data_IF_926417353498
#
_entry.id   IF_926417353498
#
_cell.length_a   1.000
_cell.length_b   1.000
_cell.length_c   1.000
_cell.angle_alpha   90.00
_cell.angle_beta   90.00
_cell.angle_gamma   90.00
#
_symmetry.space_group_name_H-M   'P 1'
#
loop_
_entity.id
_entity.type
_entity.pdbx_description
1 polymer ?
#
# COMPACT_ATOMS: atom_id res chain seq x y z
N UNK A 1 11.88 -22.96 2.23
CA UNK A 1 11.00 -21.87 3.18
C UNK A 1 9.86 -22.36 3.92
N UNK A 2 9.52 -22.44 5.04
CA UNK A 2 8.38 -23.57 6.04
C UNK A 2 7.07 -22.31 5.40
N UNK A 3 6.35 -22.22 4.51
CA UNK A 3 4.61 -21.22 4.65
C UNK A 3 4.48 -20.90 5.49
N UNK A 4 4.57 -21.83 6.74
CA UNK A 4 3.60 -21.90 7.84
C UNK A 4 4.65 -20.68 9.18
N UNK A 5 5.44 -20.98 9.09
CA UNK A 5 6.53 -19.88 9.43
C UNK A 5 6.54 -18.13 8.93
N UNK A 6 6.26 -18.29 7.37
CA UNK A 6 6.09 -16.76 7.40
C UNK A 6 4.94 -15.91 7.76
N UNK A 7 3.65 -16.67 7.67
CA UNK A 7 2.44 -15.84 8.11
C UNK A 7 2.28 -15.55 9.61
N UNK A 8 2.92 -16.92 10.31
CA UNK A 8 3.39 -16.36 11.73
C UNK A 8 3.86 -15.56 11.85
N UNK A 9 5.05 -14.95 11.01
CA UNK A 9 5.89 -13.73 11.63
C UNK A 9 5.07 -12.67 11.18
N UNK A 10 4.56 -12.54 10.05
CA UNK A 10 3.63 -11.54 9.93
C UNK A 10 2.29 -10.98 10.99
N UNK A 11 1.83 -12.32 11.30
CA UNK A 11 0.63 -12.05 12.41
C UNK A 11 1.31 -11.16 13.44
N UNK A 12 2.46 -11.86 14.30
CA UNK A 12 3.23 -11.51 15.11
C UNK A 12 3.79 -10.08 14.71
N UNK A 13 4.42 -9.31 13.59
CA UNK A 13 4.14 -7.91 13.32
C UNK A 13 3.66 -7.29 13.61
N UNK A 14 2.43 -7.39 12.93
CA UNK A 14 1.44 -6.80 13.09
C UNK A 14 0.68 -6.54 14.64
N UNK A 15 0.72 -7.64 15.59
CA UNK A 15 0.34 -7.46 17.09
C UNK A 15 1.47 -6.47 17.86
N UNK A 16 2.67 -6.75 16.96
CA UNK A 16 3.85 -5.34 17.63
C UNK A 16 3.31 -4.27 17.49
N UNK A 17 3.18 -3.84 16.37
CA UNK A 17 2.72 -2.45 15.68
C UNK A 17 1.73 -2.26 16.34
N UNK A 18 0.14 -3.34 16.91
CA UNK A 18 -1.04 -2.66 17.38
C UNK A 18 -0.37 -2.48 18.93
N UNK A 19 0.48 -3.08 20.00
CA UNK A 19 1.13 -3.32 20.83
C UNK A 19 2.15 -1.74 21.12
N UNK A 20 2.75 -1.58 20.45
CA UNK A 20 3.44 -0.20 20.29
C UNK A 20 2.83 1.06 20.04
N UNK A 21 2.11 1.19 19.05
CA UNK A 21 0.80 2.28 19.30
C UNK A 21 -0.33 2.01 18.66
N UNK A 22 -0.99 1.54 19.63
CA UNK A 22 -2.96 1.91 19.09
C UNK A 22 -3.55 2.45 18.69
N UNK A 23 -2.87 3.91 18.63
CA UNK A 23 -3.69 5.06 17.96
C UNK A 23 -3.78 5.04 16.26
N UNK A 24 -2.32 4.47 16.53
CA UNK A 24 -1.85 4.15 14.50
C UNK A 24 -2.89 3.49 13.93
N UNK A 25 -3.14 2.23 14.75
CA UNK A 25 -3.44 1.55 14.20
C UNK A 25 -5.34 1.26 14.03
N UNK A 26 -5.99 1.90 15.36
CA UNK A 26 -6.88 2.71 15.29
C UNK A 26 -7.81 3.08 14.22
N UNK A 27 -6.67 3.94 14.03
CA UNK A 27 -6.89 5.14 12.70
C UNK A 27 -6.74 5.26 11.63
N UNK A 28 -5.84 3.74 10.90
CA UNK A 28 -5.87 3.39 10.07
C UNK A 28 -6.75 2.43 9.49
N UNK A 29 -7.66 1.09 10.58
CA UNK A 29 -8.57 0.78 10.49
C UNK A 29 -9.56 1.85 10.33
N UNK A 30 -10.37 2.79 11.11
CA UNK A 30 -11.19 3.87 10.85
C UNK A 30 -10.82 4.17 9.13
N UNK A 31 -9.48 4.92 8.54
CA UNK A 31 -9.89 4.98 7.54
C UNK A 31 -9.93 4.17 6.34
N UNK A 32 -9.56 3.42 6.69
CA UNK A 32 -9.57 1.54 5.86
C UNK A 32 -11.34 1.44 5.30
N UNK A 33 -11.80 1.57 6.65
CA UNK A 33 -13.36 1.32 6.60
C UNK A 33 -14.03 2.37 6.16
N UNK A 34 -13.86 3.74 6.33
CA UNK A 34 -14.59 5.07 5.59
C UNK A 34 -14.25 4.75 3.89
N UNK A 35 -12.94 4.97 3.67
CA UNK A 35 -12.79 4.69 1.87
C UNK A 35 -13.49 3.55 1.07
N UNK A 36 -13.13 2.26 1.99
CA UNK A 36 -14.23 1.04 1.55
C UNK A 36 -16.00 1.65 1.42
N UNK A 37 -16.59 2.05 2.32
CA UNK A 37 -17.58 2.08 2.61
C UNK A 37 -17.83 3.74 1.42
N UNK A 38 -16.95 4.59 1.39
CA UNK A 38 -17.20 5.71 0.49
C UNK A 38 -17.32 5.31 -0.83
N UNK A 39 -16.51 4.26 -1.68
CA UNK A 39 -16.87 3.61 -2.37
C UNK A 39 -17.84 2.77 -3.17
N UNK A 40 -18.03 2.17 -2.45
CA UNK A 40 -19.59 1.03 -2.44
C UNK A 40 -20.57 1.45 -2.07
N UNK A 41 -20.76 2.55 -1.08
CA UNK A 41 -22.44 3.17 -0.94
C UNK A 41 -22.54 3.80 -1.92
N UNK A 42 -22.11 4.59 -2.68
CA UNK A 42 -22.87 5.18 -3.58
C UNK A 42 -23.10 4.10 -5.01
N UNK A 43 -22.38 3.07 -5.19
CA UNK A 43 -22.87 2.08 -6.12
C UNK A 43 -24.79 1.40 -5.60
N UNK A 44 -24.61 1.46 -4.39
CA UNK A 44 -25.74 1.08 -3.78
C UNK A 44 -26.76 1.46 -3.99
N UNK A 45 -26.51 3.20 -3.52
CA UNK A 45 -27.51 4.40 -3.21
C UNK A 45 -28.19 4.75 -5.28
N UNK A 46 -26.64 4.23 -6.12
CA UNK A 46 -27.37 4.97 -7.20
C UNK A 46 -28.48 4.01 -7.93
N UNK A 47 -28.28 2.89 -7.56
CA UNK A 47 -28.70 1.51 -8.23
C UNK A 47 -30.51 1.72 -7.17
N UNK A 48 -30.51 2.53 -5.97
CA UNK A 48 -32.02 2.49 -6.18
C UNK A 48 -32.65 4.02 -6.99
N UNK A 49 -31.81 4.85 -6.91
CA UNK A 49 -32.01 6.33 -7.83
C UNK A 49 -32.71 5.59 -9.05
N UNK A 50 -32.19 4.85 -9.88
CA UNK A 50 -32.71 4.02 -11.12
C UNK A 50 -33.76 3.85 -11.24
N UNK A 51 -33.93 3.01 -10.12
CA UNK A 51 -35.07 2.05 -9.78
C UNK A 51 -36.56 3.09 -9.10
N UNK A 52 -36.03 4.16 -8.91
CA UNK A 52 -37.02 5.05 -8.40
C UNK A 52 -37.34 5.62 -9.77
N UNK A 53 -36.47 6.26 -10.42
CA UNK A 53 -36.62 6.81 -11.67
C UNK A 53 -37.64 5.91 -12.78
N UNK A 54 -36.54 4.64 -13.05
CA UNK A 54 -37.79 3.82 -13.74
C UNK A 54 -39.35 3.67 -13.16
N UNK A 55 -39.88 3.79 -12.00
CA UNK A 55 -40.75 3.92 -11.76
C UNK A 55 -41.66 4.97 -12.15
N UNK A 56 -41.02 5.82 -12.41
CA UNK A 56 -41.75 7.36 -13.10
C UNK A 56 -41.91 7.12 -14.46
N UNK A 57 -41.67 6.13 -15.22
CA UNK A 57 -41.90 5.70 -16.45
C UNK A 57 -43.10 4.86 -16.60
N UNK A 58 -43.56 4.31 -15.43
CA UNK A 58 -44.63 3.88 -15.46
C UNK A 58 -46.30 4.46 -15.65
N UNK A 59 -47.14 4.33 -16.16
CA UNK A 59 -48.72 4.93 -16.53
C UNK A 59 -49.00 5.04 -15.05
N UNK A 60 -48.82 4.68 -14.09
CA UNK A 60 -49.82 5.22 -12.90
C UNK A 60 -49.22 5.17 -11.64
N UNK A 61 -47.65 5.90 -11.47
CA UNK A 61 -47.22 6.45 -10.44
C UNK A 61 -47.80 8.07 -9.99
N UNK A 62 -48.15 8.34 -8.95
CA UNK A 62 -48.16 9.34 -8.31
C UNK A 62 -46.58 10.09 -8.64
N UNK A 63 -46.60 11.12 -9.95
CA UNK A 63 -45.29 11.26 -10.27
C UNK A 63 -44.48 12.49 -9.29
N UNK A 64 -45.24 13.11 -8.49
CA UNK A 64 -44.78 14.25 -7.05
C UNK A 64 -44.03 12.80 -6.11
N UNK A 65 -44.27 11.91 -5.65
CA UNK A 65 -43.71 11.25 -4.33
C UNK A 65 -42.69 10.39 -5.59
N UNK A 66 -42.53 10.13 -6.34
CA UNK A 66 -41.67 9.27 -6.66
C UNK A 66 -40.50 10.40 -6.99
N UNK A 67 -40.77 11.41 -7.47
CA UNK A 67 -39.54 12.62 -7.58
C UNK A 67 -39.08 13.09 -6.24
N UNK A 68 -39.85 13.00 -5.13
CA UNK A 68 -39.15 13.57 -4.15
C UNK A 68 -38.61 12.56 -3.36
N UNK A 69 -38.62 11.29 -3.58
CA UNK A 69 -38.00 10.17 -2.80
C UNK A 69 -36.55 9.69 -3.57
N UNK A 70 -36.36 10.49 -5.22
CA UNK A 70 -35.83 10.11 -6.01
C UNK A 70 -34.67 11.32 -5.12
N UNK A 71 -34.77 12.78 -5.40
CA UNK A 71 -34.33 14.07 -5.01
C UNK A 71 -33.84 13.62 -3.60
N UNK A 72 -34.84 13.18 -1.86
CA UNK A 72 -34.26 12.99 -1.24
C UNK A 72 -32.98 11.97 -1.26
N UNK A 73 -33.10 10.97 -1.88
CA UNK A 73 -31.93 9.32 -1.94
C UNK A 73 -30.91 10.43 -2.36
N UNK A 74 -30.87 11.39 -3.47
CA UNK A 74 -29.58 11.92 -4.23
C UNK A 74 -29.14 12.56 -3.03
N UNK A 75 -30.18 13.59 -2.19
CA UNK A 75 -29.18 14.66 -0.87
C UNK A 75 -28.75 13.28 -0.03
N UNK A 76 -29.04 12.56 0.15
CA UNK A 76 -28.40 11.51 1.38
C UNK A 76 -27.18 10.50 0.82
N UNK A 77 -27.08 10.57 -0.28
CA UNK A 77 -26.07 9.95 -1.07
C UNK A 77 -25.14 10.87 -0.99
N UNK A 78 -24.93 11.94 -1.15
CA UNK A 78 -24.24 13.43 -1.52
C UNK A 78 -23.68 13.76 0.06
N UNK A 79 -24.87 13.72 0.76
CA UNK A 79 -24.62 13.82 2.32
C UNK A 79 -23.72 12.77 3.03
N UNK A 80 -23.85 11.14 3.07
CA UNK A 80 -23.35 10.20 3.47
C UNK A 80 -21.96 10.20 2.84
N UNK A 81 -21.40 10.54 1.65
CA UNK A 81 -20.33 10.54 0.93
C UNK A 81 -19.51 11.94 1.81
N UNK A 82 -19.89 12.84 1.44
CA UNK A 82 -19.15 14.10 1.99
C UNK A 82 -18.79 13.50 3.36
N UNK A 83 -20.07 13.22 4.43
CA UNK A 83 -19.52 12.30 5.55
C UNK A 83 -18.26 11.51 5.48
N UNK A 84 -18.41 10.83 4.74
CA UNK A 84 -17.39 9.44 5.15
C UNK A 84 -16.03 9.97 4.76
N UNK A 85 -15.97 10.67 3.69
CA UNK A 85 -14.95 11.31 2.87
C UNK A 85 -14.00 12.29 3.94
N UNK A 86 -14.85 13.28 4.37
CA UNK A 86 -14.46 13.92 5.59
C UNK A 86 -13.73 13.17 7.30
N UNK A 87 -14.47 11.69 7.18
CA UNK A 87 -14.06 11.28 8.26
C UNK A 87 -12.74 10.66 8.29
N UNK A 88 -12.87 9.74 6.50
CA UNK A 88 -11.49 9.58 6.19
C UNK A 88 -11.01 10.36 5.95
N UNK A 89 -10.80 11.68 5.52
CA UNK A 89 -9.79 12.16 5.70
C UNK A 89 -8.78 12.61 6.65
N UNK A 90 -10.14 13.30 7.74
CA UNK A 90 -9.82 13.19 8.95
C UNK A 90 -8.28 12.11 9.74
N UNK A 91 -9.21 10.75 9.53
CA UNK A 91 -8.08 9.56 9.82
C UNK A 91 -7.13 9.19 9.84
N UNK A 92 -7.18 9.63 7.94
CA UNK A 92 -5.97 9.45 7.12
C UNK A 92 -5.06 10.59 7.73
N UNK A 93 -4.82 11.54 7.91
CA UNK A 93 -4.25 12.87 8.34
C UNK A 93 -3.85 12.44 9.89
N UNK A 94 -4.74 11.75 10.75
CA UNK A 94 -3.80 11.01 12.22
C UNK A 94 -3.39 10.19 12.00
N UNK A 95 -3.18 9.37 10.79
CA UNK A 95 -2.29 8.07 10.83
C UNK A 95 -1.32 8.62 10.03
N UNK A 96 -1.29 9.72 9.54
CA UNK A 96 0.21 10.11 9.25
C UNK A 96 1.05 10.50 10.21
N UNK A 97 0.53 11.75 10.87
CA UNK A 97 1.26 11.94 12.11
C UNK A 97 1.52 10.78 13.15
N UNK A 98 0.34 9.76 14.03
CA UNK A 98 0.91 8.12 14.27
C UNK A 98 1.99 7.29 13.41
N UNK A 99 1.81 7.79 12.47
CA UNK A 99 3.10 7.00 11.54
C UNK A 99 4.62 7.55 12.10
N UNK A 100 4.62 8.65 12.05
CA UNK A 100 5.69 9.27 12.38
C UNK A 100 6.37 9.20 13.97
N UNK A 101 5.07 9.37 14.60
CA UNK A 101 5.52 8.81 16.30
C UNK A 101 5.78 7.38 16.17
N UNK A 102 4.90 6.70 15.46
CA UNK A 102 5.60 5.54 15.18
C UNK A 102 6.71 4.93 15.23
N UNK A 103 7.43 6.06 13.69
CA UNK A 103 9.13 5.66 13.70
C UNK A 103 9.92 5.98 15.30
N UNK A 104 9.29 6.69 15.76
CA UNK A 104 10.14 7.19 17.10
C UNK A 104 10.00 5.71 18.04
N UNK A 105 8.67 5.72 18.25
CA UNK A 105 8.43 4.91 18.84
C UNK A 105 9.13 3.16 18.67
N UNK A 106 8.91 3.21 17.64
CA UNK A 106 10.28 1.82 17.22
C UNK A 106 12.08 2.16 17.21
N UNK A 107 11.84 3.19 17.55
CA UNK A 107 13.40 3.43 17.67
C UNK A 107 14.09 3.44 19.21
N UNK A 108 12.98 4.04 19.75
CA UNK A 108 13.16 4.18 21.48
C UNK A 108 13.06 2.63 21.65
N UNK A 109 11.73 1.41 21.70
CA UNK A 109 11.97 0.43 21.85
C UNK A 109 13.61 -0.31 21.57
N UNK A 110 14.29 -0.09 20.02
CA UNK A 110 15.58 -0.86 19.88
C UNK A 110 16.46 -0.53 21.25
N UNK A 111 16.49 1.20 21.03
CA UNK A 111 17.07 1.66 22.51
C UNK A 111 17.11 1.18 23.52
N UNK A 112 15.64 1.16 24.48
CA UNK A 112 15.30 0.46 25.57
C UNK A 112 16.13 -0.87 25.39
N UNK A 113 15.79 -1.78 24.56
CA UNK A 113 16.41 -2.83 24.28
C UNK A 113 17.91 -3.10 24.13
N UNK A 114 18.26 -2.68 23.75
CA UNK A 114 19.92 -2.22 23.53
C UNK A 114 20.54 -1.91 25.36
N UNK A 115 19.75 -1.08 25.78
CA UNK A 115 20.10 -0.95 27.02
C UNK A 115 19.83 -2.09 27.92
N UNK A 116 18.78 -2.52 27.96
CA UNK A 116 18.41 -3.59 28.56
C UNK A 116 19.54 -4.87 28.79
N UNK A 117 20.24 -5.11 27.39
CA UNK A 117 20.89 -6.25 27.56
C UNK A 117 22.32 -6.52 28.06
N UNK A 118 22.59 -7.45 28.60
CA UNK A 118 23.62 -8.21 29.26
C UNK A 118 24.91 -7.36 28.19
N UNK A 119 25.84 -6.36 28.65
CA UNK A 119 27.34 -6.80 28.13
C UNK A 119 27.53 -7.56 27.67
N UNK A 120 27.49 -8.60 28.24
CA UNK A 120 28.49 -9.70 27.66
C UNK A 120 27.15 -10.57 26.31
N UNK A 121 25.87 -9.83 26.18
CA UNK A 121 25.58 -10.13 24.82
C UNK A 121 25.58 -8.90 24.19
N UNK A 122 25.50 -7.70 24.31
CA UNK A 122 25.81 -6.40 23.16
C UNK A 122 26.83 -6.58 23.03
N UNK A 123 28.19 -7.70 23.09
CA UNK A 123 29.27 -6.91 22.83
C UNK A 123 29.80 -8.57 21.31
N UNK A 124 28.72 -9.55 21.75
CA UNK A 124 28.32 -10.90 20.85
C UNK A 124 28.64 -10.28 19.24
N UNK A 125 29.46 -11.12 18.25
CA UNK A 125 29.85 -10.98 17.33
C UNK A 125 27.77 -11.03 16.20
N UNK A 126 27.41 -12.24 16.93
CA UNK A 126 25.69 -12.36 16.20
C UNK A 126 25.05 -10.89 16.70
N UNK A 127 25.62 -10.39 17.65
CA UNK A 127 23.88 -9.12 17.93
C UNK A 127 24.63 -8.07 17.18
N UNK A 128 26.07 -7.99 17.14
CA UNK A 128 26.57 -6.76 15.94
C UNK A 128 26.03 -6.92 15.00
N UNK A 129 26.08 -8.00 14.22
CA UNK A 129 25.78 -8.65 12.60
C UNK A 129 23.87 -8.51 12.87
N UNK A 130 23.39 -8.56 13.63
CA UNK A 130 21.96 -8.43 13.47
C UNK A 130 21.54 -7.18 13.70
N UNK A 131 21.98 -6.67 14.55
CA UNK A 131 21.70 -4.78 13.88
C UNK A 131 22.47 -3.70 12.99
N UNK A 132 23.44 -4.33 12.52
CA UNK A 132 23.75 -4.57 10.99
C UNK A 132 22.90 -4.67 10.35
N UNK A 133 22.15 -5.73 9.96
CA UNK A 133 21.56 -6.23 9.33
C UNK A 133 19.94 -5.48 9.42
N UNK A 134 19.71 -5.26 10.47
CA UNK A 134 18.46 -4.53 11.12
C UNK A 134 18.72 -3.24 10.12
N UNK A 135 19.59 -2.34 10.42
CA UNK A 135 19.91 -0.87 9.90
C UNK A 135 20.13 -1.20 8.29
N UNK A 136 20.31 -2.13 7.70
CA UNK A 136 20.70 -2.10 6.34
C UNK A 136 19.31 -2.80 5.59
N UNK A 137 18.74 -3.44 6.16
CA UNK A 137 17.23 -3.71 5.91
C UNK A 137 15.92 -2.23 5.91
N UNK A 138 16.31 -1.43 7.30
CA UNK A 138 15.55 -0.36 7.46
C UNK A 138 16.16 0.89 6.23
N UNK A 139 17.57 0.70 5.65
CA UNK A 139 17.59 1.64 4.55
C UNK A 139 16.97 1.10 3.37
N UNK A 140 16.69 0.08 3.15
CA UNK A 140 16.36 -0.73 2.12
C UNK A 140 15.11 -0.68 1.87
N UNK A 141 13.88 -0.16 3.00
CA UNK A 141 12.79 0.32 3.19
C UNK A 141 12.09 -1.56 3.54
N UNK A 142 12.87 -2.03 3.77
CA UNK A 142 12.25 -3.55 4.85
C UNK A 142 12.00 -3.36 5.93
N UNK A 143 11.15 -2.06 6.18
CA UNK A 143 10.98 -2.15 7.66
C UNK A 143 9.68 -2.24 8.30
N UNK A 144 9.62 -2.22 9.44
CA UNK A 144 8.06 -2.53 10.26
C UNK A 144 7.24 -1.72 9.61
N UNK A 145 7.34 -0.87 9.37
CA UNK A 145 6.23 0.16 8.52
C UNK A 145 5.61 0.31 7.42
N UNK A 146 6.83 -0.62 5.87
CA UNK A 146 6.44 -1.05 5.19
C UNK A 146 5.57 -2.35 5.34
N UNK A 147 5.79 -3.12 6.12
CA UNK A 147 5.02 -4.04 6.15
C UNK A 147 3.58 -3.54 6.99
N UNK A 148 3.49 -2.79 7.50
CA UNK A 148 2.20 -2.17 7.88
C UNK A 148 1.27 -1.93 7.04
N UNK A 149 2.15 -0.84 6.56
CA UNK A 149 1.31 -0.16 4.82
C UNK A 149 0.95 -1.06 4.27
N UNK A 150 1.67 -1.83 3.54
CA UNK A 150 1.45 -3.06 2.80
C UNK A 150 0.31 -4.07 2.98
N UNK A 151 0.78 -4.82 4.59
CA UNK A 151 -0.47 -5.31 5.03
C UNK A 151 -2.05 -4.55 5.42
N UNK A 152 -2.02 -3.01 5.90
CA UNK A 152 -3.05 -2.74 5.45
C UNK A 152 -4.09 -2.44 4.29
N UNK A 153 -3.20 -2.17 3.38
CA UNK A 153 -3.56 -2.39 1.66
C UNK A 153 -4.09 -3.67 1.23
N UNK A 154 -3.30 -4.52 1.72
CA UNK A 154 -3.88 -5.94 1.04
C UNK A 154 -5.81 -6.26 2.33
N UNK A 155 -5.34 -5.95 3.37
CA UNK A 155 -6.70 -6.11 4.09
C UNK A 155 -7.98 -5.10 3.79
N UNK A 156 -7.21 -4.01 3.12
CA UNK A 156 -8.30 -3.41 2.29
C UNK A 156 -8.94 -3.74 0.76
N UNK A 157 -7.84 -4.54 -0.05
CA UNK A 157 -8.11 -5.18 -1.02
C UNK A 157 -9.10 -6.70 -0.61
N UNK A 158 -8.81 -7.38 0.30
CA UNK A 158 -9.90 -8.25 0.78
C UNK A 158 -11.14 -7.92 1.01
N UNK A 159 -11.13 -7.12 1.80
CA UNK A 159 -12.34 -6.22 2.15
C UNK A 159 -12.98 -5.74 1.03
N UNK A 160 -12.46 -5.04 0.09
CA UNK A 160 -13.48 -4.54 -1.09
C UNK A 160 -13.88 -5.93 -2.13
N UNK A 161 -12.73 -6.88 -2.00
CA UNK A 161 -13.16 -8.16 -3.04
C UNK A 161 -14.00 -8.53 -2.83
N UNK A 162 -14.38 -9.17 -0.95
CA UNK A 162 -15.90 -9.62 -0.12
C UNK A 162 -16.87 -8.90 -0.83
N UNK A 163 -16.89 -7.99 -0.57
CA UNK A 163 -17.95 -6.84 -0.86
C UNK A 163 -17.87 -6.69 -3.08
N UNK A 164 -17.39 -6.28 -3.54
CA UNK A 164 -17.29 -6.82 -5.06
C UNK A 164 -17.89 -8.02 -5.25
N UNK A 165 -17.78 -9.11 -4.73
CA UNK A 165 -17.97 -10.38 -4.96
C UNK A 165 -19.32 -10.66 -4.99
N UNK A 166 -20.43 -9.84 -3.25
CA UNK A 166 -21.46 -9.70 -3.06
C UNK A 166 -22.17 -9.57 -4.22
N UNK A 167 -21.65 -7.96 -4.30
CA UNK A 167 -22.36 -7.35 -5.78
C UNK A 167 -22.69 -7.51 -7.25
N UNK A 168 -21.62 -8.96 -7.42
CA UNK A 168 -21.99 -9.92 -8.57
C UNK A 168 -22.71 -10.64 -8.33
N UNK A 169 -22.07 -11.40 -6.97
CA UNK A 169 -23.45 -12.23 -7.02
C UNK A 169 -24.81 -12.46 -6.69
N UNK A 170 -25.13 -11.23 -6.40
CA UNK A 170 -26.63 -10.39 -6.78
C UNK A 170 -26.58 -10.22 -8.07
N UNK A 171 -26.04 -9.78 -8.38
CA UNK A 171 -26.19 -8.91 -9.75
C UNK A 171 -27.00 -10.72 -10.99
N UNK A 172 -26.03 -11.46 -10.96
CA UNK A 172 -26.07 -13.16 -11.48
C UNK A 172 -27.59 -13.77 -10.98
N UNK A 173 -27.81 -13.13 -9.69
CA UNK A 173 -29.45 -13.73 -9.26
C UNK A 173 -30.46 -13.16 -9.73
N UNK A 174 -30.40 -11.87 -10.75
CA UNK A 174 -31.72 -11.06 -10.60
C UNK A 174 -32.08 -11.71 -11.51
N UNK A 175 -33.49 -11.83 -11.44
CA UNK A 175 -34.88 -12.65 -12.18
C UNK A 175 -34.95 -11.75 -13.63
N UNK A 176 -35.22 -12.37 -14.59
CA UNK A 176 -35.57 -11.52 -16.01
C UNK A 176 -34.11 -11.63 -16.91
N UNK A 177 -32.73 -12.02 -16.46
CA UNK A 177 -31.42 -11.97 -17.28
C UNK A 177 -31.46 -13.64 -18.20
N UNK A 178 -31.55 -13.14 -19.66
CA UNK A 178 -31.08 -14.61 -20.32
C UNK A 178 -29.84 -15.17 -19.78
N UNK A 179 -29.59 -16.18 -19.80
CA UNK A 179 -28.75 -17.33 -19.24
C UNK A 179 -27.83 -17.12 -20.39
N UNK A 180 -27.71 -16.96 -20.93
CA UNK A 180 -25.88 -16.56 -21.80
C UNK A 180 -25.79 -15.00 -21.73
N UNK A 181 -26.56 -14.24 -21.08
CA UNK A 181 -25.93 -12.70 -20.60
C UNK A 181 -25.38 -12.75 -19.47
N UNK A 182 -25.50 -13.21 -18.26
CA UNK A 182 -25.09 -13.76 -17.23
C UNK A 182 -23.72 -14.93 -17.71
N UNK A 183 -23.70 -15.52 -18.38
CA UNK A 183 -22.50 -16.28 -18.72
C UNK A 183 -21.49 -15.45 -19.47
N UNK A 184 -21.61 -14.62 -20.25
CA UNK A 184 -20.76 -13.75 -20.85
C UNK A 184 -20.43 -12.61 -19.95
N UNK A 185 -21.35 -12.16 -18.82
CA UNK A 185 -20.41 -11.46 -17.93
C UNK A 185 -19.62 -11.84 -17.21
N UNK A 186 -19.89 -13.32 -16.52
CA UNK A 186 -18.65 -13.83 -15.54
C UNK A 186 -17.70 -14.07 -16.50
N UNK A 187 -17.49 -14.70 -17.54
CA UNK A 187 -16.25 -14.68 -18.38
C UNK A 187 -15.47 -13.46 -18.50
N UNK A 188 -16.28 -12.40 -19.22
CA UNK A 188 -15.82 -10.62 -18.75
C UNK A 188 -15.13 -10.42 -17.12
N UNK A 189 -15.87 -10.95 -16.61
CA UNK A 189 -15.41 -10.89 -15.11
C UNK A 189 -14.05 -11.71 -14.98
N UNK A 190 -13.90 -12.89 -15.28
CA UNK A 190 -12.85 -13.76 -14.60
C UNK A 190 -11.80 -13.28 -15.48
N UNK A 191 -12.10 -12.84 -16.85
CA UNK A 191 -10.78 -12.52 -17.68
C UNK A 191 -9.91 -11.16 -17.15
N UNK A 192 -10.61 -10.32 -16.79
CA UNK A 192 -10.63 -8.89 -16.34
C UNK A 192 -9.72 -9.29 -15.24
N UNK A 193 -10.13 -9.77 -13.74
CA UNK A 193 -9.29 -10.40 -12.46
C UNK A 193 -8.11 -10.94 -13.20
N UNK A 194 -8.26 -12.55 -13.82
CA UNK A 194 -7.12 -13.27 -14.45
C UNK A 194 -5.98 -11.80 -15.61
N UNK A 195 -7.04 -11.46 -16.36
CA UNK A 195 -5.11 -10.37 -16.78
C UNK A 195 -4.86 -9.22 -15.65
N UNK A 196 -5.29 -8.69 -14.92
CA UNK A 196 -4.97 -7.84 -13.83
C UNK A 196 -3.91 -8.50 -12.89
N UNK A 197 -3.97 -10.22 -12.48
CA UNK A 197 -3.78 -10.77 -11.77
C UNK A 197 -2.39 -10.73 -12.36
N UNK A 198 -2.17 -11.44 -13.50
CA UNK A 198 -1.02 -11.62 -14.29
C UNK A 198 0.22 -10.30 -14.72
N UNK A 199 -0.58 -9.08 -14.79
CA UNK A 199 0.19 -8.09 -15.08
C UNK A 199 0.37 -7.61 -13.42
N UNK A 200 -0.50 -7.31 -12.45
CA UNK A 200 0.26 -7.40 -11.03
C UNK A 200 1.21 -8.22 -10.72
N UNK A 201 1.46 -9.02 -11.28
CA UNK A 201 2.66 -10.60 -10.98
C UNK A 201 3.88 -10.17 -11.51
N UNK A 202 3.30 -9.68 -13.23
CA UNK A 202 5.15 -9.35 -14.11
C UNK A 202 5.67 -7.73 -13.23
N UNK A 203 4.36 -6.95 -12.81
CA UNK A 203 4.76 -5.56 -12.48
C UNK A 203 5.95 -5.82 -10.87
N UNK A 204 5.18 -7.34 -10.06
CA UNK A 204 5.98 -7.38 -8.92
C UNK A 204 7.41 -8.03 -9.04
N UNK A 205 7.43 -8.64 -10.60
CA UNK A 205 8.88 -9.34 -10.73
C UNK A 205 9.60 -8.29 -11.19
N UNK A 206 9.38 -7.39 -11.90
CA UNK A 206 10.09 -6.36 -12.35
C UNK A 206 10.95 -5.41 -11.11
N UNK A 207 9.71 -5.38 -10.69
CA UNK A 207 10.70 -4.30 -9.42
C UNK A 207 10.89 -4.87 -8.13
N UNK A 208 10.82 -6.47 -7.85
CA UNK A 208 12.41 -7.09 -7.51
C UNK A 208 13.63 -7.37 -8.19
N UNK A 209 13.46 -7.60 -9.35
CA UNK A 209 14.51 -7.83 -9.74
C UNK A 209 15.31 -6.50 -10.02
N UNK A 210 14.39 -5.17 -9.82
CA UNK A 210 15.22 -3.82 -9.91
C UNK A 210 15.70 -3.84 -8.16
N UNK A 211 14.59 -4.26 -7.12
CA UNK A 211 15.91 -4.01 -5.97
C UNK A 211 16.75 -5.34 -6.04
N UNK A 212 16.61 -5.91 -6.38
CA UNK A 212 18.08 -6.87 -6.35
C UNK A 212 19.21 -5.91 -6.78
N UNK A 213 19.43 -5.59 -8.01
CA UNK A 213 20.01 -4.81 -8.85
C UNK A 213 20.79 -3.66 -8.19
N UNK A 214 19.81 -3.04 -7.87
CA UNK A 214 19.98 -1.79 -7.08
C UNK A 214 20.29 -2.11 -5.51
N UNK A 215 20.34 -2.57 -4.83
CA UNK A 215 20.07 -3.22 -3.44
C UNK A 215 22.25 -2.79 -3.36
N UNK A 216 23.33 -3.56 -4.14
CA UNK A 216 24.55 -3.38 -3.73
C UNK A 216 25.03 -1.63 -4.01
N UNK A 217 24.38 -1.00 -4.83
CA UNK A 217 24.29 -0.04 -5.55
C UNK A 217 23.86 1.25 -4.02
N UNK A 218 22.94 1.09 -3.62
CA UNK A 218 22.28 2.02 -2.49
C UNK A 218 23.48 1.28 -1.07
N UNK A 219 24.09 0.55 -0.49
CA UNK A 219 25.06 0.47 0.00
C UNK A 219 26.21 1.45 0.02
N UNK A 220 26.53 0.85 -1.56
CA UNK A 220 27.63 2.22 -1.85
C UNK A 220 27.20 3.51 -1.41
N UNK A 221 26.54 3.66 -1.99
CA UNK A 221 25.81 4.98 -1.92
C UNK A 221 25.70 5.48 -0.38
N UNK A 222 24.97 4.89 0.20
CA UNK A 222 25.47 4.92 1.98
C UNK A 222 26.60 5.03 2.31
N UNK A 223 27.37 4.24 2.18
CA UNK A 223 28.61 4.41 2.70
C UNK A 223 28.97 5.60 2.37
N UNK A 224 29.47 6.10 0.74
CA UNK A 224 29.88 7.64 0.37
C UNK A 224 28.96 8.94 1.20
N UNK A 225 27.93 8.51 1.67
CA UNK A 225 27.14 9.74 2.17
C UNK A 225 27.67 10.18 3.40
N UNK A 226 27.87 8.79 4.44
CA UNK A 226 28.38 8.32 5.64
C UNK A 226 29.77 9.17 5.99
N UNK A 227 30.61 8.55 4.72
CA UNK A 227 32.02 8.98 4.79
C UNK A 227 32.21 10.24 4.40
N UNK A 228 31.49 11.23 3.47
CA UNK A 228 31.30 12.75 3.54
C UNK A 228 30.88 12.99 4.85
N UNK A 229 29.88 13.30 4.98
CA UNK A 229 29.33 13.89 6.25
C UNK A 229 29.84 13.27 7.62
N UNK A 230 31.22 12.56 8.24
CA UNK A 230 32.01 12.39 8.89
C UNK A 230 33.00 13.23 8.62
N UNK A 231 33.36 14.42 9.58
CA UNK A 231 33.89 15.46 10.00
C UNK A 231 35.75 15.05 10.11
N UNK A 232 35.45 13.94 10.18
CA UNK A 232 37.00 13.14 9.93
C UNK A 232 37.79 12.58 9.19
N UNK A 233 36.88 11.95 8.51
CA UNK A 233 37.27 11.90 6.87
C UNK A 233 37.66 13.27 5.99
N UNK A 234 37.17 14.50 6.31
CA UNK A 234 37.14 15.93 5.29
C UNK A 234 38.86 16.03 5.45
N UNK A 235 39.81 15.42 6.77
CA UNK A 235 40.72 15.79 6.40
C UNK A 235 41.59 15.07 5.72
N UNK A 236 41.08 13.52 5.85
CA UNK A 236 42.33 12.63 4.40
C UNK A 236 41.85 12.78 3.03
N UNK A 237 40.28 13.12 3.11
CA UNK A 237 40.16 13.49 1.67
C UNK A 237 40.90 14.91 1.29
N UNK A 238 41.13 15.70 1.88
CA UNK A 238 42.20 16.87 1.82
C UNK A 238 43.19 16.34 0.95
N UNK A 239 43.93 15.92 2.39
CA UNK A 239 45.30 15.89 2.56
C UNK A 239 45.74 14.40 1.07
N UNK A 240 44.59 13.75 1.05
CA UNK A 240 44.98 12.75 -0.20
C UNK A 240 44.63 12.76 -1.43
N UNK A 241 43.63 14.10 -1.35
CA UNK A 241 42.87 14.65 -3.02
C UNK A 241 42.40 13.50 -3.74
N UNK A 242 41.45 13.33 -2.84
CA UNK A 242 40.77 12.11 -2.84
C UNK A 242 39.13 12.31 -3.40
N UNK A 243 38.92 14.31 -3.80
CA UNK A 243 37.59 14.72 -3.72
C UNK A 243 37.24 14.00 -5.36
N UNK A 244 37.85 14.06 -6.59
CA UNK A 244 37.44 13.77 -7.58
C UNK A 244 37.59 12.01 -7.48
N UNK A 245 38.26 11.23 -7.28
CA UNK A 245 38.06 9.62 -7.05
C UNK A 245 36.59 9.32 -6.73
N UNK A 246 36.04 9.93 -5.24
CA UNK A 246 34.94 9.90 -4.61
C UNK A 246 33.72 10.61 -5.41
N UNK A 247 33.54 11.67 -6.32
CA UNK A 247 32.63 11.95 -6.85
C UNK A 247 32.66 10.79 -8.60
N UNK A 248 33.63 10.77 -8.86
CA UNK A 248 34.01 10.15 -9.91
C UNK A 248 33.14 8.50 -9.91
N UNK A 249 33.30 8.11 -8.73
CA UNK A 249 33.04 6.77 -8.28
C UNK A 249 30.89 7.08 -7.86
N UNK A 250 31.05 8.35 -7.26
CA UNK A 250 29.83 8.36 -6.93
C UNK A 250 29.09 8.61 -8.49
N UNK A 251 29.19 9.02 -9.35
CA UNK A 251 28.28 9.38 -10.74
C UNK A 251 28.69 8.24 -11.39
N UNK A 252 29.65 7.34 -11.57
CA UNK A 252 29.23 5.84 -11.84
C UNK A 252 28.41 4.96 -11.38
N UNK A 253 28.06 5.34 -10.04
CA UNK A 253 26.82 4.51 -9.48
C UNK A 253 25.58 5.28 -9.52
N UNK A 254 25.24 6.05 -9.67
CA UNK A 254 24.22 7.07 -10.28
C UNK A 254 23.53 6.86 -11.56
N UNK A 255 25.04 6.80 -12.40
CA UNK A 255 24.78 6.12 -13.75
C UNK A 255 24.13 4.76 -14.10
N UNK A 256 24.67 3.98 -13.11
CA UNK A 256 24.08 2.71 -12.64
C UNK A 256 22.69 2.36 -12.57
N UNK A 257 22.59 3.50 -11.27
CA UNK A 257 21.13 2.97 -10.79
C UNK A 257 20.00 3.44 -11.91
N UNK A 258 20.44 4.89 -12.44
CA UNK A 258 19.38 5.18 -13.19
C UNK A 258 19.39 4.30 -14.59
N UNK A 259 20.07 3.80 -14.64
CA UNK A 259 19.99 2.77 -16.39
C UNK A 259 19.17 1.73 -15.35
N UNK A 260 19.30 1.09 -14.53
CA UNK A 260 18.29 0.17 -14.11
C UNK A 260 16.96 0.44 -14.07
N UNK A 261 16.99 1.81 -13.04
CA UNK A 261 15.37 2.19 -12.76
C UNK A 261 15.06 2.59 -14.27
N UNK A 262 15.65 3.01 -15.73
CA UNK A 262 15.18 3.50 -16.72
C UNK A 262 14.72 2.25 -17.50
N UNK A 263 15.53 0.56 -16.99
CA UNK A 263 14.94 -0.20 -17.82
C UNK A 263 13.66 -0.77 -17.05
N UNK A 264 13.56 -0.42 -16.14
CA UNK A 264 12.30 -1.14 -14.76
C UNK A 264 11.07 -0.36 -15.09
N UNK A 265 11.26 0.84 -15.11
CA UNK A 265 10.07 1.77 -15.86
C UNK A 265 9.31 1.84 -16.92
N UNK A 266 10.19 1.35 -18.07
CA UNK A 266 10.21 0.93 -19.46
C UNK A 266 9.22 -0.21 -19.18
N UNK A 267 9.47 -1.46 -18.83
CA UNK A 267 8.82 -2.83 -18.33
C UNK A 267 7.51 -2.32 -17.72
N UNK A 268 7.87 -1.70 -16.61
CA UNK A 268 6.32 -1.48 -15.62
C UNK A 268 5.21 -0.27 -16.57
N UNK A 269 5.85 0.62 -17.83
CA UNK A 269 4.87 1.37 -18.11
C UNK A 269 3.98 0.41 -19.14
N UNK A 270 4.58 -0.45 -20.08
CA UNK A 270 3.46 -1.44 -20.74
C UNK A 270 2.76 -1.87 -19.54
N UNK A 271 3.29 -2.27 -18.79
CA UNK A 271 2.50 -3.28 -17.68
C UNK A 271 0.87 -2.15 -17.32
N UNK A 272 1.52 -0.99 -17.29
CA UNK A 272 0.61 -0.14 -16.56
C UNK A 272 -0.75 0.15 -17.67
N UNK A 273 -0.18 0.45 -18.72
CA UNK A 273 -0.95 0.58 -19.64
C UNK A 273 -2.02 -0.03 -19.83
N UNK A 274 -1.39 -1.78 -20.16
CA UNK A 274 -2.36 -2.99 -20.61
C UNK A 274 -3.43 -2.99 -19.52
N UNK A 275 -3.05 -2.59 -18.03
CA UNK A 275 -3.94 -2.02 -16.97
C UNK A 275 -5.07 -1.36 -16.89
N UNK A 276 -4.31 -0.31 -17.66
CA UNK A 276 -5.43 0.83 -17.52
C UNK A 276 -6.60 0.86 -18.77
N UNK A 277 -5.94 -0.16 -19.95
CA UNK A 277 -7.20 -0.20 -20.99
C UNK A 277 -7.92 -0.92 -20.34
N UNK A 278 -8.01 -1.91 -19.34
CA UNK A 278 -9.06 -3.11 -19.04
C UNK A 278 -9.49 -2.68 -17.42
N UNK A 279 -9.67 -1.40 -16.99
CA UNK A 279 -9.96 -0.53 -15.49
C UNK A 279 -10.70 0.69 -16.04
#
# INVERSE_FOLDING_TARGET
MNKKSDFSVIVKGFRLICKINPKYAGYTLLSIVCTVLASYIPIYLSAQIVNEIALLSGENASHDIAVQKAVLLIFVTVGVIWVLNFVGRYAARKKDIYSTIFYMDEKKLFAEKSMDMKFSEAEKKSTALLKARIDSENQTGYNMWMLYENGTKLIQGCIGAVISFAYVARLLWIDGMPRWSRAVLFVVLVLVIAVNALCNRKMQDVNNEEMELCAPLNQWSNFYSDYLKDYRSGKDIRMFGMQKLILDNVRKMNDQYLHFSEQANRKLELYTVGKGLLS
#
